data_IF_491830050027
#
_entry.id   IF_491830050027
#
_cell.length_a   1.000
_cell.length_b   1.000
_cell.length_c   1.000
_cell.angle_alpha   90.00
_cell.angle_beta   90.00
_cell.angle_gamma   90.00
#
_symmetry.space_group_name_H-M   'P 1'
#
loop_
_entity.id
_entity.type
_entity.pdbx_description
1 polymer ?
#
# COMPACT_ATOMS: atom_id res chain seq x y z
N UNK A 1 8.75 -12.16 -11.24
CA UNK A 1 7.86 -11.67 -12.59
C UNK A 1 9.13 -11.26 -14.22
N UNK A 2 8.33 -11.35 -15.07
CA UNK A 2 8.69 -11.56 -16.49
C UNK A 2 9.83 -10.17 -16.24
N UNK A 3 10.19 -9.16 -15.78
CA UNK A 3 11.27 -8.16 -16.12
C UNK A 3 12.18 -8.66 -14.66
N UNK A 4 11.97 -9.45 -13.59
CA UNK A 4 13.07 -9.90 -12.87
C UNK A 4 14.28 -11.05 -14.06
N UNK A 5 13.01 -11.84 -14.64
CA UNK A 5 13.80 -12.51 -15.28
C UNK A 5 14.76 -12.25 -16.21
N UNK A 6 14.57 -10.93 -16.91
CA UNK A 6 14.99 -10.24 -17.65
C UNK A 6 16.32 -9.28 -17.32
N UNK A 7 16.65 -9.12 -16.13
CA UNK A 7 17.44 -8.82 -15.23
C UNK A 7 18.18 -9.02 -14.40
N UNK A 8 19.62 -8.98 -14.02
CA UNK A 8 20.50 -9.13 -13.22
C UNK A 8 20.62 -9.35 -11.82
N UNK A 9 19.68 -7.63 -11.81
CA UNK A 9 19.21 -7.62 -10.18
C UNK A 9 17.74 -7.87 -9.97
N UNK A 10 17.55 -7.56 -8.20
CA UNK A 10 16.45 -7.51 -7.87
C UNK A 10 15.12 -6.66 -8.16
N UNK A 11 14.00 -7.38 -8.70
CA UNK A 11 13.49 -6.38 -9.52
C UNK A 11 11.63 -6.32 -8.20
N UNK A 12 10.96 -5.34 -7.90
CA UNK A 12 9.70 -5.19 -7.03
C UNK A 12 8.63 -4.06 -7.72
N UNK A 13 8.00 -4.87 -8.70
CA UNK A 13 7.15 -4.23 -9.43
C UNK A 13 5.68 -3.14 -8.83
N UNK A 14 5.42 -3.89 -7.58
CA UNK A 14 4.11 -3.92 -7.06
C UNK A 14 4.49 -3.65 -5.59
N UNK A 15 3.77 -2.68 -4.71
CA UNK A 15 4.03 -2.33 -3.22
C UNK A 15 2.57 -4.13 -2.51
N UNK A 16 1.97 -4.55 -3.59
CA UNK A 16 1.68 -5.58 -3.14
C UNK A 16 2.51 -6.66 -2.55
N UNK A 17 4.06 -6.68 -2.98
CA UNK A 17 4.82 -7.72 -2.67
C UNK A 17 5.05 -7.29 -1.15
N UNK A 18 4.44 -6.60 -0.21
CA UNK A 18 4.91 -6.16 0.99
C UNK A 18 3.95 -7.28 1.63
N UNK A 19 2.43 -7.47 1.31
CA UNK A 19 1.32 -8.73 2.21
C UNK A 19 2.09 -9.42 2.28
N UNK A 20 2.45 -10.46 2.43
CA UNK A 20 2.87 -11.68 2.46
C UNK A 20 4.04 -11.47 4.02
N UNK A 21 4.81 -10.49 3.61
CA UNK A 21 5.59 -9.95 5.01
C UNK A 21 4.85 -9.36 5.80
N UNK A 22 4.11 -8.73 5.52
CA UNK A 22 2.71 -8.06 6.44
C UNK A 22 1.79 -8.89 7.45
N UNK A 23 1.58 -9.90 6.69
CA UNK A 23 0.74 -11.06 7.04
C UNK A 23 1.21 -11.79 8.13
N UNK A 24 2.67 -12.37 8.13
CA UNK A 24 3.66 -12.49 9.18
C UNK A 24 3.68 -12.00 10.09
N UNK A 25 3.77 -10.78 10.21
CA UNK A 25 3.43 -10.14 11.52
C UNK A 25 2.29 -9.78 12.56
N UNK A 26 1.33 -10.45 11.58
CA UNK A 26 -0.53 -10.40 12.12
C UNK A 26 -0.80 -11.37 13.01
N UNK A 27 -1.85 -11.19 13.72
CA UNK A 27 -2.46 -11.96 13.99
C UNK A 27 -3.33 -13.01 13.28
N UNK A 28 -3.31 -14.06 13.40
CA UNK A 28 -4.83 -15.17 12.35
C UNK A 28 -5.89 -14.75 11.97
N UNK A 29 -6.34 -13.83 12.70
CA UNK A 29 -7.60 -13.03 12.87
C UNK A 29 -7.53 -11.48 12.30
N UNK A 30 -6.52 -10.81 12.31
CA UNK A 30 -6.22 -9.35 11.76
C UNK A 30 -6.09 -9.18 10.61
N UNK A 31 -6.20 -8.17 9.79
CA UNK A 31 -6.83 -8.26 8.18
C UNK A 31 -5.90 -6.88 7.84
N UNK A 32 -5.39 -6.77 6.42
CA UNK A 32 -4.56 -5.72 6.24
C UNK A 32 -6.33 -4.97 5.64
N UNK A 33 -6.21 -3.51 5.17
CA UNK A 33 -7.00 -2.28 4.68
C UNK A 33 -5.84 -1.78 3.64
N UNK A 34 -6.25 -2.70 2.14
CA UNK A 34 -5.39 -2.28 1.02
C UNK A 34 -6.46 -0.98 0.67
N UNK A 35 -5.39 0.32 0.04
CA UNK A 35 -6.36 1.61 -0.39
C UNK A 35 -5.62 1.15 -2.16
N UNK A 36 -6.30 1.28 -2.69
CA UNK A 36 -5.88 1.15 -4.37
C UNK A 36 -6.92 2.56 -4.75
N UNK A 37 -6.11 2.80 -5.68
CA UNK A 37 -6.78 3.84 -6.70
C UNK A 37 -8.06 3.09 -7.63
N UNK A 38 -8.09 1.69 -7.80
CA UNK A 38 -8.61 1.02 -8.75
C UNK A 38 -9.06 -0.19 -8.05
N UNK A 39 -10.39 -0.65 -7.49
CA UNK A 39 -10.41 -2.23 -7.02
C UNK A 39 -10.67 -3.03 -8.20
N UNK A 40 -11.43 -2.99 -9.46
CA UNK A 40 -10.91 -4.20 -10.55
C UNK A 40 -9.79 -4.54 -11.39
N UNK A 41 -8.62 -3.79 -10.79
CA UNK A 41 -7.48 -3.73 -11.48
C UNK A 41 -6.58 -5.03 -10.38
N UNK A 42 -7.20 -5.34 -9.19
CA UNK A 42 -6.77 -6.38 -8.21
C UNK A 42 -6.92 -7.30 -8.48
N UNK A 43 -6.67 -8.22 -9.49
CA UNK A 43 -6.99 -9.35 -9.94
C UNK A 43 -6.08 -10.60 -8.96
N UNK A 44 -6.82 -12.03 -9.55
CA UNK A 44 -6.27 -12.71 -8.58
C UNK A 44 -4.65 -13.26 -8.85
N UNK A 45 -4.67 -12.92 -10.42
CA UNK A 45 -3.35 -13.16 -11.40
C UNK A 45 -2.23 -12.03 -10.78
N UNK A 46 -2.66 -11.14 -10.56
CA UNK A 46 -1.51 -10.12 -9.52
C UNK A 46 -1.44 -10.46 -8.80
N UNK A 47 -2.36 -10.83 -7.72
CA UNK A 47 -2.10 -10.94 -6.07
C UNK A 47 -1.33 -12.09 -5.85
N UNK A 48 -1.77 -13.15 -7.16
CA UNK A 48 -0.76 -14.59 -7.13
C UNK A 48 0.84 -13.88 -7.52
N UNK A 49 1.01 -13.08 -8.19
CA UNK A 49 2.38 -12.94 -8.55
C UNK A 49 3.38 -12.12 -7.93
N UNK A 50 2.49 -11.26 -7.26
CA UNK A 50 3.14 -11.00 -5.73
C UNK A 50 3.13 -11.73 -4.19
N UNK A 51 3.30 -12.80 -4.84
CA UNK A 51 3.24 -13.96 -3.49
C UNK A 51 2.43 -13.98 -2.52
N UNK A 52 0.74 -13.16 -3.06
CA UNK A 52 -0.19 -13.48 -1.95
C UNK A 52 -1.09 -14.68 -2.59
N UNK A 53 -1.26 -15.58 -1.72
CA UNK A 53 -1.97 -16.85 -2.14
C UNK A 53 -3.27 -16.85 -1.28
N UNK A 54 -3.89 -15.90 -1.01
CA UNK A 54 -5.34 -15.71 0.14
C UNK A 54 -5.16 -14.34 0.10
N UNK A 55 -6.72 -13.77 -0.41
CA UNK A 55 -6.99 -12.71 -0.17
C UNK A 55 -8.36 -12.16 0.84
N UNK A 56 -8.52 -13.32 1.72
CA UNK A 56 -9.28 -13.56 2.50
C UNK A 56 -9.23 -12.61 3.86
N UNK A 57 -8.14 -11.96 4.25
CA UNK A 57 -7.16 -11.39 4.93
C UNK A 57 -7.34 -9.78 4.58
N UNK A 58 -7.48 -9.91 3.48
CA UNK A 58 -7.57 -8.30 2.69
C UNK A 58 -8.79 -7.64 2.85
N UNK A 59 -9.12 -6.44 3.06
CA UNK A 59 -10.09 -5.66 2.74
C UNK A 59 -9.72 -4.73 2.35
N UNK A 60 -10.79 -4.28 1.05
CA UNK A 60 -10.26 -3.13 -0.07
C UNK A 60 -11.05 -1.93 0.06
N UNK A 61 -10.22 -1.04 0.01
CA UNK A 61 -10.80 0.21 0.11
C UNK A 61 -10.59 1.11 -1.28
N UNK A 62 -11.34 0.90 -2.46
CA UNK A 62 -11.53 1.75 -3.79
C UNK A 62 -11.42 3.15 -3.56
N UNK A 63 -10.50 4.03 -3.95
CA UNK A 63 -10.68 5.31 -4.42
C UNK A 63 -11.46 5.34 -5.97
N UNK A 64 -11.36 4.72 -6.66
CA UNK A 64 -12.03 5.00 -7.76
C UNK A 64 -12.86 6.37 -7.91
N UNK A 65 -13.99 6.02 -7.12
CA UNK A 65 -15.09 6.80 -6.63
C UNK A 65 -15.08 8.18 -6.52
N UNK A 66 -14.02 8.31 -5.95
CA UNK A 66 -13.81 9.72 -5.15
C UNK A 66 -13.34 10.94 -6.30
N UNK A 67 -13.88 12.00 -5.66
CA UNK A 67 -14.31 12.95 -6.27
C UNK A 67 -13.08 13.78 -7.26
N UNK A 68 -12.27 13.86 -6.17
CA UNK A 68 -10.90 14.57 -6.39
C UNK A 68 -10.00 14.02 -6.64
N UNK A 69 -9.70 12.53 -6.04
CA UNK A 69 -9.04 11.36 -6.37
C UNK A 69 -8.94 10.61 -8.00
N UNK A 70 -10.57 10.51 -8.11
CA UNK A 70 -10.65 9.99 -9.68
C UNK A 70 -9.60 10.89 -10.78
N UNK A 71 -9.59 12.39 -10.46
CA UNK A 71 -9.32 13.37 -11.26
C UNK A 71 -7.27 12.60 -12.00
N UNK A 72 -6.63 12.32 -10.81
CA UNK A 72 -5.53 11.34 -11.31
C UNK A 72 -5.93 10.11 -12.45
N UNK A 73 -6.68 9.84 -12.16
CA UNK A 73 -7.18 8.76 -12.26
C UNK A 73 -7.49 8.33 -14.08
N UNK A 74 -8.03 9.98 -14.10
CA UNK A 74 -9.32 9.98 -15.35
C UNK A 74 -8.07 10.83 -16.47
N UNK A 75 -6.53 11.61 -15.74
CA UNK A 75 -6.07 12.46 -16.24
C UNK A 75 -6.23 14.06 -16.64
N UNK A 76 -7.09 14.55 -15.64
CA UNK A 76 -8.29 15.57 -15.64
C UNK A 76 -7.39 16.92 -15.75
N UNK A 77 -5.99 16.62 -15.47
CA UNK A 77 -4.83 17.79 -15.62
C UNK A 77 -4.82 18.64 -14.33
N UNK A 78 -5.84 18.68 -13.49
CA UNK A 78 -5.66 19.43 -12.09
C UNK A 78 -6.46 18.93 -11.18
N UNK A 79 -6.10 18.94 -10.33
CA UNK A 79 -6.66 18.51 -8.90
C UNK A 79 -6.63 19.32 -7.64
N UNK A 80 -6.88 19.28 -6.82
CA UNK A 80 -6.70 19.76 -5.35
C UNK A 80 -6.75 19.24 -4.49
N UNK A 81 -4.91 19.14 -4.20
CA UNK A 81 -4.13 18.07 -3.55
C UNK A 81 -4.75 18.02 -1.98
N UNK A 82 -5.24 19.02 -1.35
CA UNK A 82 -6.22 19.02 -0.03
C UNK A 82 -7.14 18.12 0.22
N UNK A 83 -7.79 18.13 -0.59
CA UNK A 83 -9.33 17.75 -1.28
C UNK A 83 -8.76 15.86 -1.52
N UNK A 84 -7.82 15.55 -1.98
CA UNK A 84 -7.47 14.46 -2.39
C UNK A 84 -6.92 13.82 -1.09
N UNK A 85 -5.92 14.48 0.08
CA UNK A 85 -5.46 14.26 1.24
C UNK A 85 -6.85 13.68 2.05
N UNK A 86 -7.83 14.87 2.25
CA UNK A 86 -8.89 14.20 3.28
C UNK A 86 -9.94 13.05 2.56
N UNK A 87 -10.16 13.17 1.43
CA UNK A 87 -10.98 11.88 0.80
C UNK A 87 -9.95 10.74 1.28
N UNK A 88 -8.88 10.66 0.80
CA UNK A 88 -7.95 9.32 1.21
C UNK A 88 -7.65 9.05 2.88
N UNK A 89 -7.31 10.13 3.21
CA UNK A 89 -8.22 9.81 5.15
C UNK A 89 -9.83 9.93 5.87
N UNK A 90 -10.42 10.16 4.99
CA UNK A 90 -11.49 9.72 5.33
C UNK A 90 -11.99 7.75 5.10
N UNK A 91 -11.24 7.92 3.48
CA UNK A 91 -12.04 6.11 3.13
C UNK A 91 -11.05 5.40 4.45
N UNK A 92 -10.18 5.67 4.85
CA UNK A 92 -8.50 5.11 5.49
C UNK A 92 -9.53 4.48 6.71
N UNK A 93 -10.33 5.70 7.59
CA UNK A 93 -10.83 5.96 8.47
C UNK A 93 -12.22 5.11 8.26
N UNK A 94 -13.07 5.07 7.62
CA UNK A 94 -14.37 4.20 7.23
C UNK A 94 -14.15 2.96 7.55
N UNK A 95 -12.91 2.34 6.50
CA UNK A 95 -12.30 1.44 6.02
C UNK A 95 -12.04 0.60 7.78
N UNK A 96 -11.21 1.06 8.37
CA UNK A 96 -10.80 0.82 9.66
C UNK A 96 -12.16 0.32 10.51
N UNK A 97 -12.99 1.89 10.79
CA UNK A 97 -14.54 1.44 11.69
C UNK A 97 -15.04 0.56 11.06
N UNK A 98 -15.35 0.37 9.71
CA UNK A 98 -16.22 -1.18 9.15
C UNK A 98 -15.90 -2.40 9.32
N UNK A 99 -14.46 -2.23 9.76
CA UNK A 99 -13.52 -3.72 9.83
C UNK A 99 -12.50 -3.19 10.59
N UNK A 100 -12.97 -3.41 12.35
CA UNK A 100 -12.28 -3.59 13.41
C UNK A 100 -11.17 -4.89 13.39
N UNK A 101 -10.98 -5.36 12.79
CA UNK A 101 -10.26 -6.67 12.58
C UNK A 101 -8.81 -6.18 11.78
N UNK A 102 -9.24 -4.66 11.13
CA UNK A 102 -7.84 -4.43 9.89
C UNK A 102 -6.76 -3.89 11.10
N UNK A 103 -5.50 -4.65 11.18
CA UNK A 103 -4.08 -3.79 11.80
C UNK A 103 -2.95 -3.46 11.20
N UNK A 104 -3.36 -3.08 10.20
CA UNK A 104 -2.74 -2.37 8.69
C UNK A 104 -3.06 -1.66 7.78
N UNK A 105 -2.47 -0.82 7.21
CA UNK A 105 -2.52 -0.27 5.66
C UNK A 105 -1.74 -0.61 4.97
N UNK A 106 -2.05 -0.83 3.84
CA UNK A 106 -1.08 -1.08 2.43
C UNK A 106 -1.84 0.01 0.97
N UNK A 107 -1.32 1.17 1.07
CA UNK A 107 -0.97 1.82 0.03
C UNK A 107 -0.75 1.26 -1.37
N UNK A 108 -1.23 0.80 -1.99
CA UNK A 108 -1.25 0.24 -3.22
C UNK A 108 -0.56 1.07 -4.47
N UNK A 109 -1.33 2.05 -4.99
CA UNK A 109 -1.46 3.18 -5.94
C UNK A 109 -0.28 3.86 -5.52
N UNK A 110 0.65 4.22 -6.87
CA UNK A 110 1.93 5.41 -6.69
C UNK A 110 2.00 6.49 -6.22
N UNK A 111 0.43 7.17 -6.13
CA UNK A 111 0.04 7.96 -6.13
C UNK A 111 -0.38 8.43 -4.85
N UNK A 112 -0.45 7.14 -4.11
CA UNK A 112 -0.82 7.35 -2.19
C UNK A 112 -0.21 7.94 -1.21
N UNK A 113 1.59 7.35 -2.03
CA UNK A 113 2.42 7.86 -0.74
C UNK A 113 2.67 9.29 0.09
N UNK A 114 2.46 10.24 -0.63
CA UNK A 114 2.21 11.50 0.45
C UNK A 114 0.71 11.67 0.96
N UNK A 115 0.61 11.07 1.64
CA UNK A 115 -0.96 11.04 2.37
C UNK A 115 -0.95 9.68 3.18
N UNK A 116 0.19 8.96 3.42
CA UNK A 116 0.45 8.31 4.19
C UNK A 116 0.36 8.32 5.83
N UNK A 117 1.40 9.78 6.02
CA UNK A 117 1.50 10.33 6.94
C UNK A 117 0.23 10.40 7.55
N UNK A 118 -0.23 11.35 7.16
CA UNK A 118 -1.57 11.67 7.22
C UNK A 118 -2.77 10.41 7.40
N UNK A 119 -2.70 9.67 6.81
CA UNK A 119 -3.78 8.33 7.12
C UNK A 119 -3.09 7.30 8.40
N UNK A 120 -1.87 7.49 8.40
CA UNK A 120 -1.52 6.64 9.88
C UNK A 120 -1.99 7.55 11.03
N UNK A 121 -2.02 8.87 10.87
CA UNK A 121 -2.17 9.98 12.20
C UNK A 121 -3.28 9.73 12.62
N UNK A 122 -4.21 9.13 11.23
CA UNK A 122 -5.77 9.51 11.18
C UNK A 122 -6.22 7.40 12.12
N UNK A 123 -5.71 6.73 11.30
CA UNK A 123 -6.06 5.46 11.90
C UNK A 123 -5.05 4.88 13.00
N UNK A 124 -4.14 5.39 13.18
CA UNK A 124 -2.89 4.94 14.18
C UNK A 124 -2.86 3.58 14.31
N UNK A 125 -2.82 3.26 13.17
CA UNK A 125 -2.39 2.01 12.74
C UNK A 125 -0.68 1.90 11.75
N UNK A 126 0.03 1.21 11.54
CA UNK A 126 0.96 0.99 10.49
C UNK A 126 0.27 1.15 9.00
N UNK A 127 1.34 2.16 8.34
CA UNK A 127 1.01 2.47 6.71
C UNK A 127 2.41 1.88 5.93
N UNK A 128 1.99 0.90 5.15
CA UNK A 128 2.53 0.61 4.29
C UNK A 128 2.50 0.53 3.29
N UNK A 129 3.99 1.64 2.17
CA UNK A 129 3.33 2.33 0.94
C UNK A 129 4.53 1.71 -0.58
N UNK A 130 4.49 2.35 -1.20
CA UNK A 130 5.53 2.20 -2.36
C UNK A 130 7.24 2.95 -2.15
N UNK A 131 6.95 4.14 -0.80
CA UNK A 131 8.52 4.51 -0.16
C UNK A 131 9.20 3.47 0.93
N UNK A 132 7.60 2.90 1.66
CA UNK A 132 8.59 2.07 2.35
C UNK A 132 8.98 0.64 2.29
N UNK A 133 8.73 0.44 1.04
CA UNK A 133 9.08 -0.80 -0.56
C UNK A 133 10.56 -0.21 -0.71
N UNK A 134 10.76 0.74 -0.79
CA UNK A 134 11.99 1.34 -2.11
C UNK A 134 12.82 1.65 -0.48
N UNK A 135 12.72 2.39 0.39
CA UNK A 135 13.59 2.33 1.20
C UNK A 135 14.13 0.73 2.11
N UNK A 136 13.25 0.00 2.46
CA UNK A 136 13.84 -1.38 2.58
C UNK A 136 14.47 -2.04 1.59
N UNK A 137 14.14 -2.04 0.24
CA UNK A 137 15.05 -2.71 -0.88
C UNK A 137 16.25 -1.90 -1.01
N UNK A 138 16.33 -0.36 -0.76
CA UNK A 138 17.39 0.41 -0.89
C UNK A 138 18.52 0.85 0.02
N UNK A 139 18.37 0.70 1.37
CA UNK A 139 18.92 -0.22 2.67
C UNK A 139 19.33 -1.00 2.47
N UNK A 140 18.79 -2.03 1.77
CA UNK A 140 19.53 -3.62 1.50
C UNK A 140 20.44 -3.61 0.26
N UNK A 141 20.29 -2.66 -0.80
CA UNK A 141 21.33 -2.51 -1.34
C UNK A 141 22.59 -1.60 -1.37
N UNK A 142 22.16 -0.80 0.15
CA UNK A 142 23.07 0.68 -0.10
C UNK A 142 23.58 0.67 2.02
N UNK A 143 23.64 -0.65 2.14
CA UNK A 143 24.58 -0.79 3.32
C UNK A 143 25.74 0.30 3.79
N UNK A 144 25.70 0.76 5.47
CA UNK A 144 26.52 1.18 6.13
C UNK A 144 27.09 0.61 6.97
N UNK A 145 28.33 1.36 7.27
CA UNK A 145 28.90 0.07 8.73
C UNK A 145 27.97 0.85 10.17
N UNK A 146 27.70 -0.42 10.86
CA UNK A 146 26.93 0.16 11.82
C UNK A 146 27.92 1.16 12.80
N UNK A 147 27.65 2.32 13.35
CA UNK A 147 28.89 2.91 14.28
C UNK A 147 27.42 2.98 15.97
N UNK A 148 28.60 2.37 16.97
CA UNK A 148 27.97 2.20 18.18
C UNK A 148 28.46 1.47 19.19
N UNK A 149 27.77 1.26 20.28
CA UNK A 149 27.85 0.22 20.94
C UNK A 149 26.81 -0.77 20.97
N UNK A 150 27.74 -2.19 20.96
CA UNK A 150 26.63 -3.64 21.28
C UNK A 150 26.47 -3.41 22.46
#
# INVERSE_FOLDING_TARGET
SQVAEALDIPVYLSSLVQIPWIEIGLKSNQKIGVLTAYEAGLTESLFKSCGVSKTDSLVIGDLSKEKEFSAIIEGRGAFDNEKIKDEDVQKAIELVKNNPDIAAILLECSDLPPYAYDIQKAVQLPVYDYISLIRWVHFANSQRPYVGFI
#
